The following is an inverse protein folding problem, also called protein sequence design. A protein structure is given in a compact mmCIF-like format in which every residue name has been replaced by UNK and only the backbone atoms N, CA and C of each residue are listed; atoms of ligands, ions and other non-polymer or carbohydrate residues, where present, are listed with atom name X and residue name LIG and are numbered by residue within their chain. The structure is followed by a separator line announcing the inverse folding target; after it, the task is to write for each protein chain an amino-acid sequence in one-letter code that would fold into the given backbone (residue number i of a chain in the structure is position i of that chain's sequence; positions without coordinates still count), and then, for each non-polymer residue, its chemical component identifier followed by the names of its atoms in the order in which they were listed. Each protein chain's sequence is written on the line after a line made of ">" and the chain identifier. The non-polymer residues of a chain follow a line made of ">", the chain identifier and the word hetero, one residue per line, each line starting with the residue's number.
data_IF_497350702612
#
_entry.id   IF_497350702612
#
_cell.length_a   1.000
_cell.length_b   1.000
_cell.length_c   1.000
_cell.angle_alpha   90.00
_cell.angle_beta   90.00
_cell.angle_gamma   90.00
#
_symmetry.space_group_name_H-M   'P 1'
#
loop_
_entity.id
_entity.type
_entity.pdbx_description
1 polymer ?
#
# COMPACT_ATOMS: atom_id res chain seq x y z
N UNK A 1 103.73 -46.49 26.35
CA UNK A 1 102.92 -45.83 25.35
C UNK A 1 102.97 -44.30 25.01
N UNK A 2 103.72 -43.48 23.72
CA UNK A 2 104.42 -42.36 24.22
C UNK A 2 103.64 -41.68 23.91
N UNK A 3 103.74 -40.24 24.79
CA UNK A 3 103.39 -38.75 24.58
C UNK A 3 103.46 -37.84 23.32
N UNK A 4 104.11 -38.75 22.27
CA UNK A 4 104.38 -38.07 20.72
C UNK A 4 103.16 -38.59 20.12
N UNK A 5 102.54 -40.11 20.25
CA UNK A 5 102.12 -40.62 19.22
C UNK A 5 100.08 -39.81 19.57
N UNK A 6 99.83 -39.60 20.71
CA UNK A 6 98.91 -38.25 21.27
C UNK A 6 98.77 -37.49 20.18
N UNK A 7 99.99 -36.20 20.34
CA UNK A 7 100.41 -35.58 19.62
C UNK A 7 100.09 -35.62 18.00
N UNK A 8 100.42 -36.54 17.26
CA UNK A 8 100.10 -37.01 15.89
C UNK A 8 98.59 -37.33 15.89
N UNK A 9 98.14 -37.70 16.37
CA UNK A 9 96.51 -37.89 16.18
C UNK A 9 95.50 -37.37 16.67
N UNK A 10 95.88 -35.70 17.28
CA UNK A 10 95.20 -34.54 17.48
C UNK A 10 95.67 -33.58 16.21
N UNK A 11 97.08 -33.17 15.17
CA UNK A 11 97.62 -33.09 14.40
C UNK A 11 96.74 -33.44 12.92
N UNK A 12 96.33 -35.01 13.13
CA UNK A 12 95.67 -35.41 11.88
C UNK A 12 94.33 -35.25 12.19
N UNK A 13 93.55 -35.15 13.14
CA UNK A 13 92.05 -34.67 13.31
C UNK A 13 91.52 -33.18 13.29
N UNK A 14 92.40 -32.95 13.56
CA UNK A 14 92.81 -30.91 12.93
C UNK A 14 92.30 -30.80 11.52
N UNK A 15 93.24 -31.59 10.81
CA UNK A 15 94.08 -31.46 9.51
C UNK A 15 92.24 -32.00 8.56
N UNK A 16 91.60 -32.93 9.26
CA UNK A 16 90.59 -33.65 9.02
C UNK A 16 89.34 -32.84 8.74
N UNK A 17 89.29 -32.25 10.37
CA UNK A 17 88.16 -31.27 10.55
C UNK A 17 88.40 -29.94 9.74
N UNK A 18 89.73 -29.16 9.55
CA UNK A 18 89.75 -28.19 8.55
C UNK A 18 89.69 -28.64 6.90
N UNK A 19 89.65 -30.06 6.56
CA UNK A 19 88.98 -30.22 5.40
C UNK A 19 87.64 -30.36 5.19
N UNK A 20 86.92 -30.98 6.13
CA UNK A 20 85.17 -30.39 6.09
C UNK A 20 84.94 -29.57 6.05
N UNK A 21 85.41 -28.33 7.28
CA UNK A 21 85.32 -27.04 7.26
C UNK A 21 85.39 -26.61 6.16
N UNK A 22 86.04 -26.61 4.84
CA UNK A 22 86.38 -25.65 3.66
C UNK A 22 85.56 -26.57 2.58
N UNK A 23 84.86 -27.92 3.02
CA UNK A 23 84.11 -28.29 2.26
C UNK A 23 82.66 -27.62 2.29
N UNK A 24 82.36 -27.58 3.30
CA UNK A 24 81.11 -26.97 4.14
C UNK A 24 81.13 -25.60 3.95
N UNK A 25 82.06 -24.76 3.37
CA UNK A 25 82.49 -23.26 3.56
C UNK A 25 81.63 -23.23 1.81
N UNK A 26 82.67 -24.42 0.82
CA UNK A 26 82.48 -23.77 -0.48
C UNK A 26 81.10 -24.79 -0.63
N UNK A 27 80.60 -25.84 -0.51
CA UNK A 27 79.14 -26.05 -0.24
C UNK A 27 78.06 -24.97 0.06
N UNK A 28 78.27 -24.33 0.88
CA UNK A 28 77.41 -23.27 2.02
C UNK A 28 76.98 -22.47 0.58
N UNK A 29 77.53 -21.56 0.08
CA UNK A 29 76.55 -21.12 -1.18
C UNK A 29 76.01 -21.55 -2.05
N UNK A 30 76.00 -22.30 -2.22
CA UNK A 30 75.36 -23.24 -3.25
C UNK A 30 73.96 -23.90 -2.74
N UNK A 31 74.32 -24.60 -1.32
CA UNK A 31 72.98 -24.66 -0.18
C UNK A 31 72.18 -23.36 -0.02
N UNK A 32 72.50 -22.55 0.30
CA UNK A 32 72.34 -20.95 0.24
C UNK A 32 71.20 -20.86 -1.09
N UNK A 33 72.06 -20.63 -1.79
CA UNK A 33 71.37 -20.50 -3.22
C UNK A 33 70.01 -21.44 -4.07
N UNK A 34 70.41 -22.51 -3.50
CA UNK A 34 68.99 -23.71 -3.67
C UNK A 34 68.10 -23.37 -2.51
N UNK A 35 68.12 -22.61 -1.83
CA UNK A 35 67.22 -22.59 -0.61
C UNK A 35 66.00 -21.27 -1.23
N UNK A 36 67.05 -20.06 -1.64
CA UNK A 36 66.88 -18.87 -2.19
C UNK A 36 65.79 -19.49 -3.41
N UNK A 37 66.29 -20.50 -4.34
CA UNK A 37 65.47 -20.81 -5.22
C UNK A 37 64.21 -21.88 -4.89
N UNK A 38 64.55 -22.20 -3.92
CA UNK A 38 63.15 -23.01 -3.64
C UNK A 38 62.43 -22.51 -2.73
N UNK A 39 62.81 -21.36 -2.18
CA UNK A 39 61.58 -20.46 -1.34
C UNK A 39 61.15 -19.14 -2.10
N UNK A 40 61.88 -19.03 -3.36
CA UNK A 40 61.38 -17.83 -4.82
C UNK A 40 60.19 -18.76 -5.19
N UNK A 41 60.23 -19.96 -5.77
CA UNK A 41 59.50 -20.80 -6.44
C UNK A 41 58.18 -20.92 -5.15
N UNK A 42 58.38 -21.54 -4.22
CA UNK A 42 57.27 -21.54 -3.30
C UNK A 42 56.64 -20.54 -3.41
N UNK A 43 57.20 -19.21 -3.13
CA UNK A 43 56.03 -18.05 -3.39
C UNK A 43 55.59 -17.64 -4.49
N UNK A 44 56.13 -17.82 -6.07
CA UNK A 44 55.23 -17.41 -6.88
C UNK A 44 54.52 -18.53 -7.02
N UNK A 45 54.68 -19.70 -6.83
CA UNK A 45 53.25 -20.68 -6.64
C UNK A 45 52.09 -20.30 -5.90
N UNK A 46 52.40 -20.04 -4.28
CA UNK A 46 51.53 -19.46 -3.74
C UNK A 46 51.00 -18.15 -4.18
N UNK A 47 51.46 -17.24 -4.89
CA UNK A 47 51.06 -16.32 -5.15
C UNK A 47 50.03 -16.28 -6.71
N UNK A 48 50.13 -17.37 -7.34
CA UNK A 48 49.36 -18.02 -8.51
C UNK A 48 48.77 -18.52 -7.97
N UNK A 49 48.42 -19.41 -7.38
CA UNK A 49 47.35 -19.97 -6.72
C UNK A 49 46.46 -18.99 -6.05
N UNK A 50 46.91 -17.78 -5.31
CA UNK A 50 46.07 -16.90 -4.45
C UNK A 50 45.63 -16.19 -6.27
N UNK A 51 46.02 -15.53 -6.85
CA UNK A 51 45.66 -15.10 -8.26
C UNK A 51 44.45 -15.94 -9.05
N UNK A 52 44.60 -17.57 -8.92
CA UNK A 52 43.35 -18.02 -9.28
C UNK A 52 42.24 -18.16 -8.45
N UNK A 53 42.18 -18.10 -7.05
CA UNK A 53 41.65 -18.54 -6.23
C UNK A 53 40.42 -17.37 -6.59
N UNK A 54 40.93 -15.61 -6.65
CA UNK A 54 40.50 -14.52 -6.99
C UNK A 54 39.87 -14.82 -8.31
N UNK A 55 40.13 -14.79 -9.27
CA UNK A 55 39.86 -15.09 -10.54
C UNK A 55 38.45 -15.89 -10.42
N UNK A 56 38.42 -17.21 -9.71
CA UNK A 56 37.34 -18.22 -9.71
C UNK A 56 36.34 -17.40 -8.72
N UNK A 57 36.78 -16.63 -7.46
CA UNK A 57 36.08 -16.15 -6.70
C UNK A 57 35.56 -14.88 -7.48
N UNK A 58 36.24 -13.77 -8.40
CA UNK A 58 35.40 -12.69 -8.85
C UNK A 58 34.28 -13.59 -10.55
N UNK A 59 34.58 -14.72 -11.18
CA UNK A 59 33.72 -15.47 -11.75
C UNK A 59 32.40 -15.98 -11.51
N UNK A 60 32.36 -16.64 -10.04
CA UNK A 60 31.46 -16.40 -9.07
C UNK A 60 30.75 -15.25 -8.45
N UNK A 61 31.18 -14.15 -8.31
CA UNK A 61 30.40 -13.10 -8.34
C UNK A 61 29.68 -12.25 -9.35
N UNK A 62 30.47 -12.56 -10.83
CA UNK A 62 29.62 -11.98 -11.84
C UNK A 62 28.66 -13.03 -12.50
N UNK A 63 28.52 -14.60 -12.19
CA UNK A 63 27.87 -15.63 -12.45
C UNK A 63 26.55 -15.12 -11.21
N UNK A 64 26.78 -14.94 -10.38
CA UNK A 64 25.50 -14.76 -9.53
C UNK A 64 24.66 -13.26 -9.89
N UNK A 65 25.73 -12.12 -9.81
CA UNK A 65 25.12 -11.06 -10.16
C UNK A 65 24.33 -11.06 -11.97
N UNK A 66 25.10 -11.53 -13.02
CA UNK A 66 24.06 -11.67 -13.77
C UNK A 66 23.09 -13.13 -14.06
N UNK A 67 23.25 -14.11 -13.05
CA UNK A 67 21.98 -14.64 -13.24
C UNK A 67 20.76 -13.89 -12.66
N UNK A 68 20.79 -13.16 -11.79
CA UNK A 68 20.11 -11.79 -10.64
C UNK A 68 19.56 -11.22 -11.72
N UNK A 69 20.94 -10.27 -12.50
CA UNK A 69 19.73 -9.58 -13.35
C UNK A 69 19.01 -10.13 -14.41
N UNK A 70 19.60 -11.02 -15.17
CA UNK A 70 18.85 -12.39 -15.68
C UNK A 70 17.45 -12.54 -15.23
N UNK A 71 16.97 -13.27 -14.15
CA UNK A 71 16.18 -13.42 -13.69
C UNK A 71 15.14 -12.39 -13.62
N UNK A 72 15.48 -11.09 -12.88
CA UNK A 72 14.92 -10.01 -12.99
C UNK A 72 14.22 -9.41 -13.89
N UNK A 73 15.27 -9.30 -15.43
CA UNK A 73 15.10 -8.95 -17.14
C UNK A 73 13.92 -10.18 -17.32
N UNK A 74 14.19 -11.49 -17.17
CA UNK A 74 12.33 -11.96 -17.60
C UNK A 74 11.53 -12.54 -17.22
N UNK A 75 12.08 -12.70 -15.57
CA UNK A 75 10.96 -13.14 -14.39
C UNK A 75 9.91 -12.03 -14.07
N UNK A 76 10.05 -10.66 -14.26
CA UNK A 76 8.95 -9.40 -14.27
C UNK A 76 8.40 -9.36 -15.35
N UNK A 77 8.72 -8.91 -16.54
CA UNK A 77 7.80 -9.29 -18.05
C UNK A 77 7.31 -10.85 -18.29
N UNK A 78 7.80 -11.62 -17.10
CA UNK A 78 6.76 -13.25 -17.17
C UNK A 78 5.45 -12.85 -16.29
N UNK A 79 5.85 -12.55 -15.08
CA UNK A 79 4.78 -12.58 -14.30
C UNK A 79 3.48 -11.10 -14.75
N UNK A 80 4.64 -10.14 -15.35
CA UNK A 80 2.99 -9.31 -15.62
C UNK A 80 2.41 -9.45 -16.90
N UNK A 81 2.92 -10.22 -17.98
CA UNK A 81 2.48 -11.05 -18.77
C UNK A 81 1.31 -11.99 -18.29
N UNK A 82 1.80 -12.84 -17.19
CA UNK A 82 0.72 -13.77 -16.48
C UNK A 82 -0.09 -12.60 -15.52
N UNK A 83 -0.18 -12.09 -15.09
CA UNK A 83 -0.96 -11.38 -14.34
C UNK A 83 -2.10 -10.13 -15.45
N UNK A 84 -1.08 -10.03 -16.72
CA UNK A 84 -2.29 -9.20 -17.65
C UNK A 84 -3.05 -10.26 -18.00
N UNK A 85 -2.74 -11.13 -18.25
CA UNK A 85 -3.75 -11.86 -19.03
C UNK A 85 -4.92 -12.26 -17.89
N UNK A 86 -4.69 -12.88 -17.04
CA UNK A 86 -5.20 -13.07 -15.76
C UNK A 86 -6.66 -11.73 -15.83
N UNK A 87 -6.38 -10.79 -15.83
CA UNK A 87 -7.11 -10.01 -15.67
C UNK A 87 -7.81 -9.18 -17.18
N UNK A 88 -7.59 -9.97 -17.53
CA UNK A 88 -7.51 -9.26 -19.50
C UNK A 88 -9.13 -10.71 -19.49
N UNK A 89 -9.16 -12.47 -18.88
CA UNK A 89 -9.40 -13.26 -18.85
C UNK A 89 -11.06 -12.84 -17.83
N UNK A 90 -10.55 -12.39 -16.72
CA UNK A 90 -11.75 -11.55 -15.83
C UNK A 90 -12.40 -10.42 -16.41
N UNK A 91 -11.84 -9.53 -17.18
CA UNK A 91 -13.24 -8.80 -17.90
C UNK A 91 -14.06 -9.27 -18.84
N UNK A 92 -13.41 -9.56 -19.31
CA UNK A 92 -14.89 -10.74 -20.13
C UNK A 92 -15.59 -11.99 -19.83
N UNK A 93 -15.59 -12.03 -18.76
CA UNK A 93 -16.73 -12.38 -18.14
C UNK A 93 -17.94 -11.67 -17.07
N UNK A 94 -17.07 -10.76 -16.78
CA UNK A 94 -18.35 -9.54 -16.29
C UNK A 94 -18.55 -8.39 -17.32
N UNK A 95 -18.47 -8.78 -18.71
CA UNK A 95 -18.91 -8.17 -19.63
C UNK A 95 -20.43 -8.79 -19.91
N UNK A 96 -21.29 -9.67 -19.19
CA UNK A 96 -22.84 -9.94 -19.31
C UNK A 96 -23.51 -9.35 -18.49
N UNK A 97 -24.18 -8.35 -19.01
CA UNK A 97 -25.13 -7.61 -18.60
C UNK A 97 -26.05 -7.64 -17.93
N UNK A 98 -25.26 -8.00 -16.37
CA UNK A 98 -26.33 -7.06 -15.27
C UNK A 98 -27.65 -6.60 -15.52
N UNK A 99 -28.45 -6.95 -15.61
CA UNK A 99 -29.95 -6.62 -15.81
C UNK A 99 -30.27 -5.54 -14.37
N UNK A 100 -29.94 -4.35 -14.50
CA UNK A 100 -29.80 -3.42 -13.60
C UNK A 100 -31.06 -2.89 -13.70
N UNK A 101 -31.86 -2.84 -12.58
CA UNK A 101 -32.81 -1.79 -12.22
C UNK A 101 -32.67 -0.37 -12.84
N UNK A 102 -33.42 0.20 -13.34
CA UNK A 102 -33.55 1.45 -14.07
C UNK A 102 -33.86 2.43 -12.79
N UNK A 103 -33.36 3.22 -11.79
CA UNK A 103 -33.73 4.04 -11.15
C UNK A 103 -34.16 5.61 -11.97
N UNK A 104 -35.51 5.42 -12.39
CA UNK A 104 -36.13 6.76 -13.32
C UNK A 104 -35.99 7.96 -12.47
N UNK A 105 -35.45 9.05 -13.38
CA UNK A 105 -35.85 10.10 -12.59
C UNK A 105 -36.93 10.28 -12.65
N UNK A 106 -37.43 11.52 -11.35
CA UNK A 106 -38.90 11.88 -11.47
C UNK A 106 -38.95 12.78 -12.26
N UNK A 107 -40.26 12.91 -12.91
CA UNK A 107 -40.47 13.58 -14.59
C UNK A 107 -40.60 14.84 -13.62
N UNK A 108 -40.34 16.18 -14.83
CA UNK A 108 -40.61 17.62 -14.36
C UNK A 108 -42.44 17.84 -13.90
N UNK A 109 -43.13 16.92 -14.69
CA UNK A 109 -44.49 17.05 -14.30
C UNK A 109 -45.15 16.48 -12.75
N UNK A 110 -43.73 15.59 -12.42
CA UNK A 110 -44.42 15.63 -10.66
C UNK A 110 -43.45 16.52 -10.18
N UNK A 111 -42.19 17.31 -10.51
CA UNK A 111 -41.97 18.56 -9.64
C UNK A 111 -42.86 19.59 -9.60
N UNK A 112 -43.49 19.52 -10.56
CA UNK A 112 -44.25 21.05 -11.02
C UNK A 112 -45.95 20.68 -10.00
N UNK A 113 -46.33 18.93 -9.95
CA UNK A 113 -47.59 19.26 -9.21
C UNK A 113 -47.26 19.11 -7.60
N UNK A 114 -46.14 19.34 -7.20
CA UNK A 114 -45.77 19.52 -5.74
C UNK A 114 -45.86 21.19 -5.34
N UNK A 115 -45.74 21.80 -6.21
CA UNK A 115 -45.34 23.57 -5.79
C UNK A 115 -46.40 24.04 -6.14
N UNK A 116 -47.71 23.54 -6.09
CA UNK A 116 -49.15 23.72 -5.81
C UNK A 116 -49.73 23.45 -4.59
N UNK A 117 -49.23 22.23 -3.66
CA UNK A 117 -49.82 21.76 -2.92
C UNK A 117 -49.41 23.22 -1.49
N UNK A 118 -51.26 23.36 -1.09
CA UNK A 118 -50.70 24.22 0.14
C UNK A 118 -50.94 23.90 1.67
N UNK A 119 -49.61 22.94 1.46
CA UNK A 119 -48.99 22.54 2.73
C UNK A 119 -49.00 23.67 3.82
N UNK A 120 -49.56 23.72 4.81
CA UNK A 120 -49.49 24.72 5.98
C UNK A 120 -48.04 24.60 6.78
N UNK A 121 -48.04 23.60 7.08
CA UNK A 121 -46.49 23.17 7.37
C UNK A 121 -44.91 23.61 6.62
N UNK A 122 -45.78 23.59 6.00
CA UNK A 122 -44.91 24.46 5.24
C UNK A 122 -44.40 25.77 4.69
N UNK A 123 -45.41 26.07 4.77
CA UNK A 123 -45.94 27.77 4.71
C UNK A 123 -44.89 28.47 6.23
N UNK A 124 -45.11 28.18 6.77
CA UNK A 124 -45.12 28.42 8.48
C UNK A 124 -42.88 28.03 8.01
N UNK A 125 -42.63 26.86 7.46
CA UNK A 125 -41.15 26.70 7.63
C UNK A 125 -40.70 27.89 6.33
N UNK A 126 -41.18 28.43 5.51
CA UNK A 126 -40.62 29.09 4.14
C UNK A 126 -41.18 30.76 4.54
N UNK A 127 -42.25 30.99 5.38
CA UNK A 127 -42.62 32.33 5.96
C UNK A 127 -41.31 32.85 7.16
N UNK A 128 -40.71 32.08 7.18
CA UNK A 128 -39.75 32.74 8.15
C UNK A 128 -38.62 33.00 7.49
N UNK A 129 -38.21 32.36 6.23
CA UNK A 129 -37.22 32.48 5.39
C UNK A 129 -37.29 33.89 4.60
N UNK A 130 -38.78 34.55 4.66
CA UNK A 130 -38.75 35.95 3.88
C UNK A 130 -38.88 36.71 5.04
N UNK A 131 -38.60 37.15 6.31
CA UNK A 131 -38.55 37.67 7.68
C UNK A 131 -36.67 37.85 7.92
N UNK A 132 -35.50 36.93 6.73
CA UNK A 132 -34.43 37.43 7.75
C UNK A 132 -34.36 36.50 9.36
N UNK A 133 -35.18 35.64 9.47
CA UNK A 133 -35.48 35.10 10.29
C UNK A 133 -34.82 33.40 10.49
N UNK A 134 -34.10 32.81 8.91
CA UNK A 134 -34.05 31.83 8.69
C UNK A 134 -32.84 31.21 9.87
N UNK A 135 -32.06 32.09 10.24
CA UNK A 135 -30.71 31.25 11.06
C UNK A 135 -31.39 30.59 12.25
N UNK A 136 -32.56 30.96 12.76
CA UNK A 136 -32.83 30.92 14.60
C UNK A 136 -32.87 29.35 14.58
N UNK A 137 -33.84 28.77 14.04
CA UNK A 137 -33.78 27.62 14.08
C UNK A 137 -32.56 26.46 13.60
N UNK A 138 -31.97 27.48 12.77
CA UNK A 138 -30.48 26.19 12.20
C UNK A 138 -29.73 26.60 13.27
N UNK A 139 -29.15 27.82 14.18
CA UNK A 139 -28.23 27.96 15.08
C UNK A 139 -28.55 26.91 16.47
N UNK A 140 -29.30 26.55 16.96
CA UNK A 140 -29.42 26.05 17.58
C UNK A 140 -29.88 24.32 17.34
N UNK A 141 -30.46 23.60 16.70
CA UNK A 141 -30.51 22.77 16.04
C UNK A 141 -28.91 21.50 15.98
N UNK A 142 -29.22 20.49 15.97
CA UNK A 142 -28.00 19.93 15.81
C UNK A 142 -28.02 18.99 14.57
N UNK A 143 -26.90 18.82 13.59
CA UNK A 143 -26.83 19.07 12.09
C UNK A 143 -27.76 17.42 12.30
N UNK A 144 -27.59 16.09 13.32
CA UNK A 144 -28.36 15.61 12.71
C UNK A 144 -30.15 15.56 12.99
N UNK A 145 -30.63 16.41 13.55
CA UNK A 145 -32.19 16.46 13.65
C UNK A 145 -32.37 17.30 12.09
N UNK A 146 -31.53 18.02 11.66
CA UNK A 146 -31.36 18.70 10.44
C UNK A 146 -31.83 17.95 9.38
N UNK A 147 -30.58 17.09 9.49
CA UNK A 147 -30.47 15.72 8.49
C UNK A 147 -31.75 14.91 8.59
N UNK A 148 -32.07 14.20 9.51
CA UNK A 148 -33.58 13.74 9.69
C UNK A 148 -34.87 14.48 9.31
N UNK A 149 -34.89 15.96 9.11
CA UNK A 149 -36.26 16.81 8.91
C UNK A 149 -35.76 17.07 7.40
N UNK A 150 -34.94 17.00 6.52
CA UNK A 150 -34.10 17.09 5.28
C UNK A 150 -34.29 15.36 5.00
N UNK A 151 -34.24 14.37 5.30
CA UNK A 151 -34.66 12.83 5.00
C UNK A 151 -36.50 13.14 4.83
N UNK A 152 -36.92 13.35 5.75
CA UNK A 152 -38.26 13.12 6.05
C UNK A 152 -39.34 13.92 5.15
N UNK A 153 -39.02 15.22 4.76
CA UNK A 153 -39.68 16.33 3.76
C UNK A 153 -38.52 16.66 2.38
N UNK A 154 -39.60 16.33 1.25
CA UNK A 154 -38.52 16.73 0.28
C UNK A 154 -39.32 18.33 -0.02
N UNK A 155 -40.22 18.93 0.79
CA UNK A 155 -39.63 20.33 0.69
C UNK A 155 -38.93 20.90 1.46
N UNK A 156 -38.92 20.41 2.21
CA UNK A 156 -37.55 20.92 3.08
C UNK A 156 -35.97 20.96 2.91
N UNK A 157 -36.04 19.20 1.50
CA UNK A 157 -35.06 19.73 1.08
C UNK A 157 -35.14 20.69 -0.46
N UNK A 158 -36.17 21.07 -0.52
CA UNK A 158 -36.21 21.93 -1.90
C UNK A 158 -35.66 23.61 -1.60
N UNK A 159 -36.56 23.80 -0.31
CA UNK A 159 -36.67 25.22 0.67
C UNK A 159 -35.09 25.32 0.78
N UNK A 160 -34.22 24.12 1.13
CA UNK A 160 -32.62 24.54 1.73
C UNK A 160 -31.81 24.56 0.30
N UNK A 161 -32.36 23.45 -0.80
CA UNK A 161 -31.65 23.50 -1.97
C UNK A 161 -31.96 24.85 -2.80
N UNK A 162 -32.87 25.47 -2.96
CA UNK A 162 -33.43 27.00 -3.62
C UNK A 162 -32.64 28.22 -2.92
N UNK A 163 -32.24 28.16 -1.58
CA UNK A 163 -31.50 29.05 -0.75
C UNK A 163 -29.95 29.39 -1.30
N UNK A 164 -29.08 28.15 -1.70
CA UNK A 164 -27.82 28.87 -1.94
C UNK A 164 -27.37 27.82 -2.43
N UNK A 165 -26.40 27.94 -3.79
CA UNK A 165 -25.18 27.23 -3.91
C UNK A 165 -24.23 26.93 -3.57
N UNK A 166 -24.10 26.96 -1.72
CA UNK A 166 -23.49 25.98 -0.90
C UNK A 166 -24.45 25.34 0.12
N UNK A 167 -25.19 25.43 -0.15
CA UNK A 167 -26.53 24.63 0.90
C UNK A 167 -26.56 24.01 1.86
N UNK A 168 -25.60 22.77 2.34
CA UNK A 168 -25.42 21.88 2.71
C UNK A 168 -23.94 22.20 3.55
N UNK A 169 -22.83 22.69 2.58
CA UNK A 169 -21.89 23.47 3.15
C UNK A 169 -21.80 24.72 4.56
N UNK A 170 -22.62 25.47 4.18
CA UNK A 170 -23.84 26.76 4.86
C UNK A 170 -24.47 25.90 6.19
N UNK A 171 -24.99 24.74 5.82
CA UNK A 171 -25.71 24.11 6.87
C UNK A 171 -24.83 23.42 8.02
N UNK A 172 -23.67 23.01 7.00
CA UNK A 172 -22.69 22.24 8.16
C UNK A 172 -22.01 23.22 9.13
N UNK A 173 -21.89 24.84 8.74
CA UNK A 173 -21.34 25.99 9.58
C UNK A 173 -22.27 26.29 10.34
N UNK A 174 -23.53 26.22 10.05
CA UNK A 174 -24.38 26.60 11.80
C UNK A 174 -25.06 26.38 12.08
N UNK A 175 -24.81 25.04 11.89
CA UNK A 175 -25.43 23.43 12.98
C UNK A 175 -24.27 23.03 14.00
N UNK A 176 -24.93 22.90 15.13
CA UNK A 176 -24.14 22.86 16.71
C UNK A 176 -22.88 23.88 16.56
N UNK A 177 -22.64 24.28 17.81
CA UNK A 177 -21.44 25.03 18.21
C UNK A 177 -20.12 24.65 17.62
N UNK A 178 -19.73 25.97 17.38
CA UNK A 178 -18.58 26.55 16.95
C UNK A 178 -17.53 26.27 17.57
N UNK A 179 -16.74 25.15 17.40
CA UNK A 179 -15.26 24.99 18.14
C UNK A 179 -14.60 23.43 18.17
N UNK A 180 -15.80 22.28 18.17
CA UNK A 180 -15.33 21.10 18.06
C UNK A 180 -16.42 20.07 17.36
N UNK A 181 -16.36 20.32 15.76
CA UNK A 181 -17.37 19.79 15.01
C UNK A 181 -16.35 18.35 14.21
N UNK A 182 -16.39 17.62 14.78
CA UNK A 182 -16.11 15.94 14.37
C UNK A 182 -17.14 15.41 13.18
N UNK A 183 -16.77 14.15 12.42
CA UNK A 183 -17.46 13.02 12.02
C UNK A 183 -18.01 12.36 12.50
N UNK A 184 -19.59 11.82 12.62
CA UNK A 184 -19.74 10.36 12.69
C UNK A 184 -19.01 9.46 12.01
N UNK A 185 -18.61 8.80 13.52
CA UNK A 185 -17.87 7.40 12.09
C UNK A 185 -18.55 6.53 11.12
N UNK A 186 -19.92 6.36 11.84
CA UNK A 186 -20.29 5.28 11.24
C UNK A 186 -21.18 6.30 9.74
N UNK A 187 -21.74 7.25 9.93
CA UNK A 187 -22.36 8.17 8.53
C UNK A 187 -21.79 9.14 8.05
N UNK A 188 -20.61 9.68 8.57
CA UNK A 188 -19.70 10.63 7.90
C UNK A 188 -20.61 11.98 8.20
N UNK A 189 -21.65 12.23 9.28
CA UNK A 189 -22.60 12.89 9.36
C UNK A 189 -21.90 13.83 10.72
N UNK A 190 -21.61 15.40 10.55
CA UNK A 190 -20.76 16.45 11.21
C UNK A 190 -21.46 15.87 12.82
N UNK A 191 -20.84 16.30 13.94
CA UNK A 191 -21.47 16.17 14.96
C UNK A 191 -20.28 17.00 15.52
N UNK A 192 -21.22 17.38 17.17
CA UNK A 192 -20.45 18.08 18.11
C UNK A 192 -20.20 17.51 19.22
N UNK A 193 -19.21 17.40 19.91
CA UNK A 193 -19.03 16.90 21.54
C UNK A 193 -20.26 16.52 21.75
N UNK A 194 -21.08 17.11 22.31
CA UNK A 194 -22.52 16.68 22.68
C UNK A 194 -23.18 15.81 22.32
N UNK A 195 -23.02 15.86 20.87
CA UNK A 195 -23.42 14.68 20.04
C UNK A 195 -22.88 13.43 19.85
N UNK A 196 -21.79 13.77 20.04
CA UNK A 196 -20.66 12.29 20.19
C UNK A 196 -20.71 11.55 21.23
N UNK A 197 -21.18 10.10 20.47
CA UNK A 197 -21.32 9.32 21.61
C UNK A 197 -20.49 8.08 20.92
N UNK A 198 -19.74 8.10 22.12
CA UNK A 198 -18.47 6.84 22.13
C UNK A 198 -19.04 5.85 22.15
N UNK A 199 -18.07 5.10 21.60
CA UNK A 199 -18.70 3.53 20.63
C UNK A 199 -17.53 2.99 20.27
N UNK A 200 -17.48 1.59 20.81
CA UNK A 200 -16.34 0.54 20.55
C UNK A 200 -16.72 -0.67 19.57
N UNK A 201 -16.73 0.03 17.98
CA UNK A 201 -16.73 -0.87 16.70
C UNK A 201 -15.95 -1.11 16.39
N UNK A 202 -16.30 -2.27 15.68
CA UNK A 202 -14.41 -3.14 14.22
C UNK A 202 -15.29 -2.29 13.29
N UNK A 203 -13.70 -2.25 12.96
CA UNK A 203 -13.53 -1.48 11.41
C UNK A 203 -14.03 -2.28 10.24
N UNK A 204 -14.42 -1.98 9.14
CA UNK A 204 -14.77 -3.02 8.55
C UNK A 204 -13.74 -3.33 7.53
N UNK A 205 -13.50 -4.28 7.08
CA UNK A 205 -11.98 -4.73 5.96
C UNK A 205 -12.10 -3.55 4.84
N UNK A 206 -13.48 -2.82 4.32
CA UNK A 206 -12.84 -1.89 3.21
C UNK A 206 -11.88 -1.11 3.67
N UNK A 207 -11.99 -0.31 5.05
CA UNK A 207 -11.42 1.20 5.49
C UNK A 207 -10.24 1.10 5.24
N UNK A 208 -9.21 -0.67 5.22
CA UNK A 208 -8.40 -0.62 5.28
C UNK A 208 -7.52 -0.55 3.42
N UNK A 209 -8.61 -1.04 2.43
CA UNK A 209 -8.75 -0.97 1.05
C UNK A 209 -8.51 0.76 0.55
N UNK A 210 -9.58 1.41 1.28
CA UNK A 210 -9.58 3.04 1.33
C UNK A 210 -8.04 3.73 1.36
N UNK A 211 -7.83 3.49 2.70
CA UNK A 211 -6.14 4.01 3.05
C UNK A 211 -5.16 3.58 2.44
N UNK A 212 -5.08 1.77 2.22
CA UNK A 212 -3.54 1.21 1.91
C UNK A 212 -3.36 1.24 0.32
N UNK A 213 -4.16 1.25 -0.32
CA UNK A 213 -4.54 0.15 -1.41
C UNK A 213 -4.41 1.98 -2.82
N UNK A 214 -3.21 1.67 -3.73
CA UNK A 214 -2.77 2.82 -4.24
C UNK A 214 -2.87 2.34 -5.96
N UNK A 215 -3.67 3.26 -6.99
CA UNK A 215 -3.61 2.44 -7.99
C UNK A 215 -2.14 3.09 -8.92
N UNK A 216 -1.88 2.32 -9.80
CA UNK A 216 -0.49 2.47 -10.54
C UNK A 216 -0.74 2.20 -11.62
N UNK A 217 -0.52 2.87 -12.71
CA UNK A 217 -0.59 2.65 -14.09
C UNK A 217 0.81 1.31 -14.47
N UNK A 218 0.18 0.33 -15.66
CA UNK A 218 1.14 -0.62 -16.35
C UNK A 218 2.97 -0.61 -16.70
N UNK A 219 2.98 0.57 -17.03
CA UNK A 219 4.54 0.89 -17.04
C UNK A 219 5.03 1.11 -15.67
N UNK A 220 4.27 1.56 -14.71
CA UNK A 220 4.75 1.82 -13.26
C UNK A 220 4.57 0.28 -12.93
N UNK A 221 3.45 -0.35 -12.94
CA UNK A 221 3.51 -1.66 -12.52
C UNK A 221 4.90 -2.90 -12.49
N UNK A 222 4.88 -2.52 -13.96
CA UNK A 222 6.14 -3.34 -14.76
C UNK A 222 7.40 -2.73 -13.82
N UNK A 223 7.99 -1.52 -13.55
CA UNK A 223 8.76 -0.79 -13.07
C UNK A 223 8.97 -1.12 -11.84
N UNK A 224 7.77 -1.35 -10.81
CA UNK A 224 7.37 -1.99 -9.48
C UNK A 224 8.00 -3.44 -9.59
N UNK A 225 7.57 -4.41 -10.74
CA UNK A 225 7.82 -5.62 -11.07
C UNK A 225 9.38 -5.93 -10.88
N UNK A 226 10.14 -4.95 -11.41
CA UNK A 226 11.52 -4.71 -11.81
C UNK A 226 12.43 -4.12 -10.51
N UNK A 227 11.64 -2.98 -9.69
CA UNK A 227 11.97 -2.56 -8.68
C UNK A 227 12.35 -3.57 -7.30
N UNK A 228 10.88 -4.71 -7.22
CA UNK A 228 10.66 -5.26 -5.54
C UNK A 228 11.84 -4.37 -4.62
N UNK A 229 11.63 -3.49 -5.03
CA UNK A 229 12.74 -2.48 -4.79
C UNK A 229 13.11 -2.13 -3.01
N UNK A 230 14.32 -1.77 -2.93
CA UNK A 230 14.58 -1.64 -1.41
C UNK A 230 13.58 -0.42 -0.37
N UNK A 231 13.04 0.13 -1.09
CA UNK A 231 11.69 0.92 -0.57
C UNK A 231 10.96 0.30 0.42
N UNK A 232 10.01 -0.57 -0.57
CA UNK A 232 9.00 -1.78 0.42
C UNK A 232 9.92 -2.71 0.74
N UNK A 233 10.48 -2.96 1.90
CA UNK A 233 10.77 -4.15 2.59
C UNK A 233 9.49 -4.57 3.20
N UNK A 234 8.80 -4.77 2.83
CA UNK A 234 7.89 -5.46 3.57
C UNK A 234 8.57 -6.60 5.23
N UNK A 235 7.89 -5.80 6.28
CA UNK A 235 8.58 -5.94 7.43
C UNK A 235 8.23 -7.80 7.37
N UNK A 236 9.26 -8.36 7.46
CA UNK A 236 9.53 -9.89 7.31
C UNK A 236 7.90 -10.57 7.93
N UNK A 237 7.58 -10.17 8.46
CA UNK A 237 6.03 -10.41 9.67
C UNK A 237 4.89 -9.61 9.49
N UNK A 238 4.97 -8.79 8.65
CA UNK A 238 3.64 -8.18 7.75
C UNK A 238 3.72 -9.05 6.90
N UNK A 239 2.44 -10.12 6.95
CA UNK A 239 1.23 -10.42 6.32
C UNK A 239 0.56 -9.38 6.33
N UNK A 240 0.12 -8.97 4.67
CA UNK A 240 -0.52 -8.11 4.08
C UNK A 240 -2.09 -8.24 4.54
N UNK A 241 -2.56 -7.09 5.54
CA UNK A 241 -3.72 -7.52 6.35
C UNK A 241 -5.01 -7.85 5.85
N UNK A 242 -5.07 -7.75 4.09
CA UNK A 242 -6.13 -8.04 3.36
C UNK A 242 -6.16 -9.63 3.47
N UNK A 243 -5.26 -10.59 3.76
CA UNK A 243 -5.22 -11.93 3.76
C UNK A 243 -6.21 -12.68 5.05
N UNK A 244 -5.90 -11.62 6.42
CA UNK A 244 -6.46 -11.96 7.30
C UNK A 244 -6.36 -11.15 8.18
N UNK A 245 -7.67 -11.01 8.62
CA UNK A 245 -8.55 -10.40 9.20
C UNK A 245 -8.59 -11.10 10.27
N UNK A 246 -8.00 -11.96 10.89
CA UNK A 246 -8.08 -12.96 12.23
C UNK A 246 -8.02 -11.73 13.48
N UNK A 247 -9.09 -11.93 14.20
CA UNK A 247 -9.45 -12.26 15.50
C UNK A 247 -8.43 -11.15 16.45
N UNK A 248 -7.79 -10.47 16.26
CA UNK A 248 -7.67 -9.26 16.89
C UNK A 248 -7.90 -8.15 16.52
N UNK A 249 -9.48 -8.09 16.53
CA UNK A 249 -10.47 -7.07 16.40
C UNK A 249 -10.24 -5.89 17.78
N UNK A 250 -9.37 -5.19 17.39
CA UNK A 250 -9.35 -4.38 18.36
C UNK A 250 -10.52 -3.30 18.21
N UNK A 251 -11.75 -3.69 18.83
CA UNK A 251 -12.71 -2.30 18.78
C UNK A 251 -12.27 -0.78 19.19
N UNK A 252 -11.22 -0.21 18.29
CA UNK A 252 -10.82 1.15 19.06
C UNK A 252 -12.63 2.08 19.61
N UNK A 253 -12.39 2.77 20.21
CA UNK A 253 -13.41 3.71 20.63
C UNK A 253 -13.45 4.68 19.30
N UNK A 254 -14.68 5.08 19.27
CA UNK A 254 -15.22 5.99 18.13
C UNK A 254 -16.48 6.69 18.20
N UNK A 255 -16.16 7.63 17.81
CA UNK A 255 -17.04 9.22 18.20
C UNK A 255 -18.03 8.31 16.61
N UNK A 256 -19.42 7.96 17.10
CA UNK A 256 -20.38 7.95 16.62
C UNK A 256 -21.87 9.30 16.81
N UNK A 257 -23.16 9.42 16.01
CA UNK A 257 -24.17 10.35 16.26
C UNK A 257 -24.95 9.87 16.86
N UNK A 258 -25.80 10.36 18.00
CA UNK A 258 -26.97 9.57 18.50
C UNK A 258 -27.72 8.94 17.60
N UNK A 259 -28.41 9.31 17.01
CA UNK A 259 -28.99 7.79 15.69
C UNK A 259 -28.32 6.96 15.36
N UNK A 260 -26.63 7.23 14.97
CA UNK A 260 -25.86 5.86 14.80
C UNK A 260 -26.13 5.35 15.99
N UNK A 261 -25.80 5.68 17.23
CA UNK A 261 -26.09 5.00 18.35
C UNK A 261 -27.39 4.14 19.03
N UNK A 262 -28.49 4.29 18.40
CA UNK A 262 -29.43 3.49 18.97
C UNK A 262 -29.66 2.35 17.91
N UNK A 263 -28.41 1.70 16.63
CA UNK A 263 -28.36 0.98 15.85
C UNK A 263 -27.49 0.07 16.56
N UNK A 264 -27.99 -1.69 16.54
CA UNK A 264 -26.87 -2.41 17.08
C UNK A 264 -25.70 -2.36 16.48
N UNK A 265 -24.30 -2.60 16.85
CA UNK A 265 -23.07 -2.65 16.23
C UNK A 265 -22.77 -3.15 14.99
N UNK A 266 -23.41 -4.28 14.59
CA UNK A 266 -23.12 -4.96 12.68
C UNK A 266 -24.17 -3.87 12.27
N UNK A 267 -25.51 -2.99 12.88
CA UNK A 267 -26.22 -2.46 11.59
C UNK A 267 -24.92 -1.21 11.38
N UNK A 268 -23.83 -0.34 12.79
CA UNK A 268 -23.12 0.34 12.42
C UNK A 268 -22.27 -0.07 11.11
N UNK A 269 -21.83 -0.84 11.80
CA UNK A 269 -20.57 -1.60 10.94
C UNK A 269 -20.97 -1.61 9.13
N UNK A 270 -21.89 -2.60 8.83
CA UNK A 270 -22.74 -2.24 7.43
C UNK A 270 -22.80 -1.10 6.94
N UNK A 271 -23.70 -0.36 7.81
CA UNK A 271 -23.82 1.33 7.11
C UNK A 271 -22.15 2.02 6.52
N UNK A 272 -20.94 1.80 8.08
CA UNK A 272 -20.02 2.32 7.61
C UNK A 272 -19.09 1.30 6.19
N UNK A 273 -19.37 0.42 5.86
CA UNK A 273 -18.42 -0.78 4.84
C UNK A 273 -19.86 -0.15 3.36
N UNK A 274 -21.32 -0.02 3.62
CA UNK A 274 -21.56 0.68 2.35
C UNK A 274 -21.56 2.16 1.87
N UNK A 275 -20.72 3.04 2.98
CA UNK A 275 -20.50 4.20 2.44
C UNK A 275 -18.98 4.20 2.00
N UNK A 276 -18.06 3.75 2.79
CA UNK A 276 -16.91 3.27 2.13
C UNK A 276 -16.57 2.65 0.68
N UNK A 277 -17.24 1.48 0.62
CA UNK A 277 -17.82 0.99 -0.63
C UNK A 277 -18.19 2.82 -1.85
N UNK A 278 -19.02 3.04 -1.42
CA UNK A 278 -19.53 4.00 -2.45
C UNK A 278 -18.35 5.27 -2.35
N UNK A 279 -17.48 5.45 -1.47
CA UNK A 279 -15.82 6.00 -1.70
C UNK A 279 -15.53 4.83 -2.32
N UNK A 280 -15.10 4.12 -2.41
CA UNK A 280 -14.15 3.85 -3.39
C UNK A 280 -14.75 3.89 -4.57
N UNK A 281 -15.83 3.20 -4.77
CA UNK A 281 -16.68 2.97 -5.66
C UNK A 281 -16.51 4.87 -6.43
N UNK A 282 -16.63 5.97 -5.98
CA UNK A 282 -16.12 7.08 -6.55
C UNK A 282 -14.60 7.48 -6.64
N UNK A 283 -14.04 7.06 -5.63
CA UNK A 283 -12.34 7.29 -6.15
C UNK A 283 -12.28 6.43 -7.39
N UNK A 284 -12.79 5.50 -7.99
CA UNK A 284 -12.27 4.51 -8.62
C UNK A 284 -13.34 4.87 -10.39
N UNK A 285 -14.29 5.26 -9.97
CA UNK A 285 -15.28 6.41 -11.54
C UNK A 285 -14.06 7.19 -11.78
N UNK A 286 -13.76 8.44 -10.55
CA UNK A 286 -12.99 9.58 -10.88
C UNK A 286 -11.71 9.02 -11.70
N UNK A 287 -11.20 9.73 -12.67
CA UNK A 287 -10.22 9.82 -13.68
C UNK A 287 -8.56 9.52 -12.75
N UNK A 288 -8.46 8.22 -12.19
CA UNK A 288 -7.35 8.39 -10.73
C UNK A 288 -5.94 8.44 -11.79
N UNK A 289 -5.06 9.66 -11.64
CA UNK A 289 -3.84 9.64 -12.04
C UNK A 289 -2.95 8.23 -10.88
N UNK A 290 -1.85 7.85 -11.96
CA UNK A 290 -1.13 6.95 -11.56
C UNK A 290 -0.34 7.26 -10.06
N UNK A 291 -0.42 6.28 -9.07
CA UNK A 291 0.02 7.12 -7.45
C UNK A 291 1.25 7.19 -7.75
N UNK A 292 2.52 6.57 -8.52
CA UNK A 292 3.80 6.52 -8.84
C UNK A 292 4.20 7.69 -9.56
N UNK A 293 3.66 8.12 -10.81
CA UNK A 293 3.73 8.88 -12.04
C UNK A 293 3.23 9.85 -11.92
N UNK A 294 2.17 10.51 -11.31
CA UNK A 294 0.70 11.45 -10.95
C UNK A 294 0.21 11.21 -12.49
N UNK A 295 0.34 10.63 -13.68
CA UNK A 295 -0.12 10.94 -15.10
C UNK A 295 -1.45 10.23 -14.99
N UNK A 296 -2.40 10.84 -15.49
CA UNK A 296 -3.72 10.67 -15.93
C UNK A 296 -4.06 9.11 -16.72
N UNK A 297 -4.70 7.57 -16.05
CA UNK A 297 -4.53 6.64 -16.86
C UNK A 297 -5.73 7.06 -17.70
N UNK A 298 -5.30 6.75 -19.62
CA UNK A 298 -6.63 6.43 -20.41
C UNK A 298 -7.78 5.51 -19.90
N UNK A 299 -8.89 6.03 -20.39
CA UNK A 299 -9.55 4.84 -20.57
C UNK A 299 -9.39 3.29 -21.05
N UNK A 300 -10.26 2.35 -20.42
CA UNK A 300 -9.60 1.18 -21.33
C UNK A 300 -8.46 0.32 -20.61
N UNK A 301 -7.48 1.22 -20.19
CA UNK A 301 -5.88 0.41 -19.66
C UNK A 301 -5.90 -0.08 -18.56
N UNK A 302 -5.43 -1.32 -18.07
CA UNK A 302 -5.55 -1.64 -16.66
C UNK A 302 -5.00 -1.25 -15.81
N UNK A 303 -5.72 -0.69 -14.77
CA UNK A 303 -5.44 -0.77 -13.32
C UNK A 303 -4.76 -1.34 -12.31
N UNK A 304 -3.76 -1.30 -11.86
CA UNK A 304 -2.96 -1.76 -10.92
C UNK A 304 -3.14 -1.31 -9.55
N UNK A 305 -3.46 -2.29 -8.56
CA UNK A 305 -3.68 -1.51 -6.87
C UNK A 305 -2.55 -2.80 -6.25
N UNK A 306 -1.77 -1.64 -5.30
CA UNK A 306 -0.55 -1.72 -4.72
C UNK A 306 -1.33 -1.84 -3.12
N UNK A 307 -0.65 -2.72 -2.67
CA UNK A 307 -0.88 -2.04 -1.46
C UNK A 307 0.39 -1.27 -0.30
N UNK A 308 -0.09 0.09 0.05
CA UNK A 308 1.62 0.69 0.56
C UNK A 308 1.95 -0.09 1.73
N UNK A 309 1.12 -0.87 2.60
CA UNK A 309 1.88 -1.54 3.67
C UNK A 309 2.88 -2.72 3.46
N UNK A 310 2.02 -3.61 2.32
CA UNK A 310 2.86 -4.60 1.73
C UNK A 310 3.67 -4.50 0.80
N UNK A 311 3.11 -3.71 -0.07
CA UNK A 311 3.73 -3.28 -1.71
C UNK A 311 3.51 -4.47 -2.78
N UNK A 312 2.54 -5.50 -2.06
CA UNK A 312 2.09 -6.29 -2.98
C UNK A 312 0.78 -6.01 -3.69
N UNK A 313 0.51 -6.65 -5.08
CA UNK A 313 -0.78 -6.63 -5.76
C UNK A 313 -2.10 -7.21 -4.95
N UNK A 314 -2.99 -5.51 -4.58
CA UNK A 314 -4.52 -5.93 -4.52
C UNK A 314 -5.17 -6.73 -4.71
N UNK A 315 -5.81 -8.11 -5.01
CA UNK A 315 -6.48 -8.88 -5.53
C UNK A 315 -7.87 -9.06 -5.01
N UNK A 316 -8.40 -7.97 -4.55
CA UNK A 316 -9.54 -7.56 -3.71
C UNK A 316 -10.89 -7.73 -4.62
N UNK A 317 -11.97 -8.02 -4.95
CA UNK A 317 -13.05 -7.42 -6.06
C UNK A 317 -13.55 -5.73 -5.77
N UNK A 318 -13.06 -5.58 -4.61
CA UNK A 318 -13.78 -4.32 -4.25
C UNK A 318 -12.94 -3.44 -5.35
N UNK A 319 -11.64 -3.51 -5.84
CA UNK A 319 -11.21 -2.91 -7.02
C UNK A 319 -11.22 -2.90 -8.42
N UNK A 320 -11.83 -1.75 -8.90
CA UNK A 320 -11.74 -1.81 -10.24
C UNK A 320 -10.47 -2.32 -11.25
N UNK A 321 -10.17 -3.31 -11.76
CA UNK A 321 -9.47 -3.80 -12.74
C UNK A 321 -9.10 -3.09 -13.80
N UNK A 322 -9.95 -2.01 -14.59
CA UNK A 322 -9.62 -1.26 -15.95
C UNK A 322 -10.25 0.39 -15.27
N UNK A 323 -9.49 0.80 -16.20
CA UNK A 323 -9.89 2.45 -15.97
C UNK A 323 -11.44 2.17 -16.92
N UNK A 324 -12.17 2.95 -16.30
CA UNK A 324 -13.98 2.60 -17.33
C UNK A 324 -13.72 3.90 -17.96
N UNK A 325 -14.93 3.99 -19.25
CA UNK A 325 -14.36 5.06 -20.17
C UNK A 325 -15.97 5.64 -19.34
N UNK A 326 -16.52 5.14 -18.77
CA UNK A 326 -18.19 5.72 -17.81
C UNK A 326 -18.21 5.25 -16.52
N UNK A 327 -18.54 5.98 -15.42
CA UNK A 327 -18.23 5.25 -13.95
C UNK A 327 -19.72 4.25 -13.90
N UNK A 328 -19.45 3.01 -13.76
CA UNK A 328 -20.52 2.09 -13.44
C UNK A 328 -21.68 2.79 -12.49
N UNK A 329 -22.54 3.12 -12.49
CA UNK A 329 -23.76 2.85 -11.16
C UNK A 329 -23.26 1.46 -10.30
N UNK A 330 -23.12 1.52 -9.24
CA UNK A 330 -22.76 0.74 -8.09
C UNK A 330 -23.99 -0.47 -8.21
N UNK A 331 -23.67 -1.43 -8.61
CA UNK A 331 -23.95 -2.56 -8.38
C UNK A 331 -24.06 -3.35 -7.02
N UNK A 332 -24.97 -2.54 -6.15
CA UNK A 332 -24.84 -3.58 -4.76
C UNK A 332 -26.16 -4.84 -5.28
N UNK A 333 -24.90 -5.98 -5.31
CA UNK A 333 -25.44 -7.16 -5.00
C UNK A 333 -25.17 -7.31 -4.10
N UNK A 334 -26.21 -7.65 -3.33
CA UNK A 334 -26.60 -7.94 -2.07
C UNK A 334 -25.94 -9.02 -1.53
N UNK A 335 -24.72 -9.23 -0.55
CA UNK A 335 -24.47 -9.71 0.38
C UNK A 335 -25.18 -9.94 1.01
N UNK A 336 -26.23 -10.92 1.21
CA UNK A 336 -27.19 -12.00 1.31
C UNK A 336 -26.36 -12.94 2.19
N UNK A 337 -25.55 -13.46 2.80
CA UNK A 337 -24.59 -14.63 3.08
C UNK A 337 -24.63 -14.83 4.45
#
# INVERSE_FOLDING_TARGET
>A
MSQSDKQSDKAHKALEGFRLFRYIIRFLPLLILGLIVALTVILLVGWLVLLVAFALAGLGVISVATANALRRAILAPVVFLYQLTRKILRRRRTLEPVKRARITPLSDAEVTSFQTTNNPGLQVLLLQQKAGGSCLMLAYSHYADYMRLFGLSKYVRQALQSSVDHGVENIRKMTCSVGEKSECWACRGQICSTCTVPREVASPGTSHHLDECETICSRCYLGHLYSKSKRFKPSKDQQCSHRVVTTDISTPERGICSSCALDGDEKIVVRRWRKELMELINIEAASVACWMCHKHMRSGTPRWWICSTCGNDCTSSLHASWVEVKPRAPTLEVFEN
#
